data_IF_399518343952
#
_entry.id   IF_399518343952
#
_cell.length_a   1.000
_cell.length_b   1.000
_cell.length_c   1.000
_cell.angle_alpha   90.00
_cell.angle_beta   90.00
_cell.angle_gamma   90.00
#
_symmetry.space_group_name_H-M   'P 1'
#
loop_
_entity.id
_entity.type
_entity.pdbx_description
1 polymer ?
#
# COMPACT_ATOMS: atom_id res chain seq x y z
N UNK A 1 1.87 -20.47 11.75
CA UNK A 1 1.76 -18.65 11.78
C UNK A 1 2.59 -18.55 10.93
N UNK A 2 1.67 -17.89 9.90
CA UNK A 2 1.98 -16.71 8.35
C UNK A 2 3.00 -16.04 8.44
N UNK A 3 2.41 -14.61 9.77
CA UNK A 3 3.08 -13.76 10.09
C UNK A 3 3.02 -12.98 11.13
N UNK A 4 3.33 -11.91 12.22
CA UNK A 4 3.28 -11.16 12.89
C UNK A 4 3.42 -9.95 12.44
N UNK A 5 2.21 -9.26 13.11
CA UNK A 5 1.42 -7.40 12.74
C UNK A 5 1.95 -6.74 13.76
N UNK A 6 1.33 -5.81 14.00
CA UNK A 6 1.72 -4.23 14.68
C UNK A 6 0.57 -4.84 15.84
N UNK A 7 0.60 -4.24 17.09
CA UNK A 7 -0.39 -3.94 18.16
C UNK A 7 -0.59 -5.36 18.83
N UNK A 8 0.64 -6.79 18.71
CA UNK A 8 0.42 -8.50 19.48
C UNK A 8 -0.51 -8.79 17.82
N UNK A 9 -1.01 -8.38 16.92
CA UNK A 9 -1.44 -9.42 16.11
C UNK A 9 -0.55 -10.39 15.62
N UNK A 10 -1.31 -11.70 15.56
CA UNK A 10 -0.66 -13.25 15.15
C UNK A 10 -1.73 -13.09 13.73
N UNK A 11 -0.97 -13.52 12.52
CA UNK A 11 -1.55 -14.62 11.33
C UNK A 11 -1.37 -15.64 11.29
N UNK A 12 -2.36 -16.63 10.97
CA UNK A 12 -2.28 -18.11 11.04
C UNK A 12 -3.16 -18.45 9.16
N UNK A 13 -2.48 -19.30 9.41
CA UNK A 13 -2.81 -20.26 8.28
C UNK A 13 -4.00 -21.29 8.81
N UNK A 14 -5.20 -20.94 8.10
CA UNK A 14 -6.41 -21.53 8.88
C UNK A 14 -7.13 -22.39 7.33
N UNK A 15 -8.58 -22.69 7.61
CA UNK A 15 -9.65 -22.83 6.93
C UNK A 15 -10.81 -22.39 7.37
N UNK A 16 -11.55 -22.47 6.14
CA UNK A 16 -12.73 -21.53 6.53
C UNK A 16 -13.68 -22.18 4.77
N UNK A 17 -14.77 -22.85 5.14
CA UNK A 17 -15.89 -23.58 4.27
C UNK A 17 -14.51 -24.70 3.07
N UNK A 18 -13.91 -25.50 4.05
CA UNK A 18 -12.92 -25.90 3.28
C UNK A 18 -11.61 -25.26 1.86
N UNK A 19 -11.91 -24.30 2.23
CA UNK A 19 -10.74 -23.35 1.72
C UNK A 19 -9.86 -22.94 2.46
N UNK A 20 -7.96 -22.63 2.18
CA UNK A 20 -7.42 -22.13 2.90
C UNK A 20 -7.15 -20.28 3.11
N UNK A 21 -7.43 -20.23 4.48
CA UNK A 21 -6.96 -19.03 4.42
C UNK A 21 -6.43 -18.14 5.44
N UNK A 22 -6.07 -16.87 5.62
CA UNK A 22 -5.08 -16.36 7.01
C UNK A 22 -6.03 -15.35 7.66
N UNK A 23 -6.13 -16.21 8.90
CA UNK A 23 -6.44 -15.84 9.92
C UNK A 23 -5.42 -14.74 11.05
N UNK A 24 -6.07 -13.62 10.81
CA UNK A 24 -5.58 -12.53 11.66
C UNK A 24 -6.01 -12.33 13.08
N UNK A 25 -5.56 -12.62 14.02
CA UNK A 25 -6.02 -12.88 15.08
C UNK A 25 -5.85 -11.32 16.01
N UNK A 26 -6.28 -10.44 16.41
CA UNK A 26 -6.40 -9.37 17.42
C UNK A 26 -6.46 -9.74 18.76
N UNK A 27 -6.21 -8.83 19.36
CA UNK A 27 -6.65 -9.03 20.99
C UNK A 27 -7.84 -7.70 21.01
N UNK A 28 -8.57 -8.72 22.05
CA UNK A 28 -10.13 -7.80 22.36
C UNK A 28 -9.53 -6.29 22.26
N UNK A 29 -8.82 -5.23 23.31
CA UNK A 29 -9.07 -4.28 23.83
C UNK A 29 -8.81 -3.85 22.28
N UNK A 30 -8.30 -3.96 21.67
CA UNK A 30 -8.19 -3.49 20.14
C UNK A 30 -9.45 -3.44 18.96
N UNK A 31 -10.46 -4.30 19.52
CA UNK A 31 -12.02 -4.37 19.00
C UNK A 31 -12.61 -3.57 18.75
N UNK A 32 -12.45 -2.16 18.61
CA UNK A 32 -12.71 -1.17 18.18
C UNK A 32 -12.06 -0.34 16.99
N UNK A 33 -10.72 -0.70 16.95
CA UNK A 33 -10.05 -0.72 16.02
C UNK A 33 -10.13 -1.42 15.11
N UNK A 34 -10.33 -2.95 14.90
CA UNK A 34 -10.56 -3.70 14.31
C UNK A 34 -12.05 -4.14 13.92
N UNK A 35 -13.02 -3.81 14.39
CA UNK A 35 -14.59 -3.09 13.55
C UNK A 35 -14.35 -2.37 12.91
N UNK A 36 -13.27 -1.15 12.85
CA UNK A 36 -13.17 -0.27 11.44
C UNK A 36 -12.93 -0.51 10.19
N UNK A 37 -11.33 -1.88 10.92
CA UNK A 37 -10.83 -2.50 9.88
C UNK A 37 -11.90 -3.46 9.17
N UNK A 38 -12.57 -4.27 9.35
CA UNK A 38 -13.23 -5.09 9.17
C UNK A 38 -14.86 -4.03 8.14
N UNK A 39 -15.12 -3.19 8.79
CA UNK A 39 -16.27 -2.53 7.94
C UNK A 39 -15.25 -1.63 6.31
N UNK A 40 -14.11 -1.11 6.57
CA UNK A 40 -13.56 -0.93 5.76
C UNK A 40 -13.31 -1.94 4.19
N UNK A 41 -12.77 -3.62 4.96
CA UNK A 41 -12.94 -4.50 4.54
C UNK A 41 -14.18 -4.94 3.99
N UNK A 42 -15.25 -5.09 4.27
CA UNK A 42 -16.52 -5.44 3.68
C UNK A 42 -17.14 -4.53 2.55
N UNK A 43 -16.62 -3.27 2.34
CA UNK A 43 -16.52 -2.06 1.86
C UNK A 43 -15.73 -2.37 0.64
N UNK A 44 -14.83 -2.95 0.24
CA UNK A 44 -13.69 -2.83 -0.44
C UNK A 44 -13.05 -4.11 -1.05
N UNK A 45 -13.59 -4.86 -0.55
CA UNK A 45 -13.04 -6.57 -1.08
C UNK A 45 -13.67 -7.24 -2.30
N UNK A 46 -14.72 -5.93 -2.99
CA UNK A 46 -15.07 -6.72 -4.14
C UNK A 46 -14.40 -6.29 -5.56
N UNK A 47 -13.20 -6.07 -5.17
CA UNK A 47 -11.84 -5.48 -6.34
C UNK A 47 -10.80 -6.61 -6.50
N UNK A 48 -10.45 -6.73 -7.81
CA UNK A 48 -9.06 -8.02 -7.75
C UNK A 48 -7.97 -7.96 -6.77
N UNK A 49 -7.45 -6.58 -6.91
CA UNK A 49 -6.25 -6.16 -6.40
C UNK A 49 -6.57 -5.09 -5.01
N UNK A 50 -7.48 -5.82 -4.52
CA UNK A 50 -7.51 -5.63 -2.52
C UNK A 50 -7.77 -7.09 -2.03
N UNK A 51 -6.92 -7.17 -0.83
CA UNK A 51 -6.97 -8.34 0.08
C UNK A 51 -9.20 -8.94 -0.19
N UNK A 52 -9.44 -10.48 0.05
CA UNK A 52 -10.67 -10.29 0.06
C UNK A 52 -10.81 -10.81 1.63
N UNK A 53 -12.23 -10.21 2.11
CA UNK A 53 -12.39 -10.47 3.62
C UNK A 53 -13.49 -11.61 3.90
N UNK A 54 -13.35 -12.39 4.39
CA UNK A 54 -14.39 -13.66 4.56
C UNK A 54 -15.59 -13.97 5.34
N UNK A 55 -14.90 -13.78 6.90
CA UNK A 55 -16.01 -13.45 8.08
C UNK A 55 -14.66 -13.13 9.12
N UNK A 56 -15.52 -13.01 9.89
CA UNK A 56 -15.05 -12.39 11.56
C UNK A 56 -15.77 -13.40 12.50
N UNK A 57 -14.79 -13.83 13.71
CA UNK A 57 -15.62 -14.00 15.06
C UNK A 57 -14.60 -13.64 16.19
N UNK A 58 -16.46 -13.26 16.99
CA UNK A 58 -15.06 -13.10 18.29
C UNK A 58 -15.38 -13.48 19.52
N UNK A 59 -14.22 -13.68 20.19
CA UNK A 59 -14.11 -14.72 21.69
C UNK A 59 -14.18 -13.60 22.58
N UNK A 60 -14.27 -14.42 24.30
CA UNK A 60 -13.92 -13.72 24.85
C UNK A 60 -12.51 -12.64 25.10
N UNK A 61 -12.04 -13.58 24.42
CA UNK A 61 -10.49 -12.56 24.83
C UNK A 61 -9.67 -11.99 22.95
N UNK A 62 -10.32 -12.48 22.03
CA UNK A 62 -9.76 -12.20 20.45
C UNK A 62 -10.96 -12.09 19.54
N UNK A 63 -10.14 -10.97 18.86
CA UNK A 63 -11.08 -11.01 17.57
C UNK A 63 -10.08 -11.62 16.44
N UNK A 64 -11.00 -12.68 15.62
CA UNK A 64 -10.46 -13.55 14.20
C UNK A 64 -10.86 -13.17 12.87
N UNK A 65 -10.44 -12.61 12.11
CA UNK A 65 -10.34 -11.99 10.94
C UNK A 65 -10.08 -13.11 9.93
N UNK A 66 -10.81 -13.68 9.23
CA UNK A 66 -10.70 -14.67 8.00
C UNK A 66 -10.58 -13.80 6.75
N UNK A 67 -9.39 -13.80 5.80
CA UNK A 67 -8.68 -13.30 4.82
C UNK A 67 -8.35 -14.25 3.66
N UNK A 68 -8.02 -13.92 2.11
CA UNK A 68 -7.77 -14.66 1.67
C UNK A 68 -6.38 -15.27 2.18
N UNK A 69 -5.50 -16.03 1.83
CA UNK A 69 -4.30 -16.56 1.88
C UNK A 69 -3.78 -16.48 0.17
N UNK A 70 -2.38 -15.62 1.32
CA UNK A 70 -1.12 -15.20 -0.07
C UNK A 70 -0.09 -16.06 0.31
N UNK A 71 0.68 -16.44 -0.52
CA UNK A 71 1.80 -17.38 -0.31
C UNK A 71 2.91 -16.46 -0.16
N UNK A 72 2.93 -15.34 -0.62
CA UNK A 72 3.99 -14.16 -0.29
C UNK A 72 3.53 -12.67 -0.49
N UNK A 73 4.46 -11.90 -0.15
CA UNK A 73 3.93 -10.65 -0.28
C UNK A 73 5.34 -10.11 -1.25
N UNK A 74 5.40 -8.56 -1.65
CA UNK A 74 6.08 -8.01 -3.28
C UNK A 74 7.50 -7.76 -1.61
N UNK A 75 7.44 -7.71 -0.88
CA UNK A 75 8.81 -7.64 0.06
C UNK A 75 9.50 -9.38 -0.11
N UNK A 76 9.01 -10.20 0.00
CA UNK A 76 9.23 -11.14 0.40
C UNK A 76 9.85 -11.61 -1.66
N UNK A 77 9.35 -11.21 -2.63
CA UNK A 77 9.47 -11.61 -4.06
C UNK A 77 10.78 -10.76 -4.49
N UNK A 78 11.00 -9.90 -3.82
CA UNK A 78 12.12 -9.13 -4.12
C UNK A 78 13.30 -9.06 -3.36
N UNK A 79 12.91 -9.09 -1.87
CA UNK A 79 14.36 -9.63 -1.27
C UNK A 79 14.59 -10.89 -0.68
N UNK A 80 13.64 -11.98 -1.06
CA UNK A 80 14.40 -13.21 -0.87
C UNK A 80 13.77 -14.03 -1.81
N UNK A 81 13.96 -13.98 -3.51
CA UNK A 81 13.87 -14.10 -4.74
C UNK A 81 13.93 -15.96 -4.83
N UNK A 82 15.10 -16.40 -3.70
CA UNK A 82 15.27 -17.66 -4.11
C UNK A 82 14.15 -18.43 -3.45
N UNK A 83 13.37 -18.23 -2.23
CA UNK A 83 12.98 -18.36 -1.46
C UNK A 83 11.11 -18.69 -1.76
N UNK A 84 11.23 -17.92 -3.23
CA UNK A 84 9.87 -18.02 -3.77
C UNK A 84 10.50 -17.59 -5.04
N UNK A 85 10.95 -18.39 -5.82
CA UNK A 85 11.80 -18.73 -7.47
C UNK A 85 10.37 -18.68 -8.35
N UNK A 86 9.43 -19.46 -8.46
CA UNK A 86 8.67 -19.47 -8.84
C UNK A 86 7.57 -18.61 -9.39
N UNK A 87 7.50 -17.35 -8.09
CA UNK A 87 6.89 -16.62 -7.92
C UNK A 87 7.45 -15.08 -8.57
N UNK A 88 8.33 -15.18 -7.81
CA UNK A 88 9.47 -13.91 -8.46
C UNK A 88 10.26 -14.04 -9.65
N UNK A 89 9.72 -15.36 -10.58
CA UNK A 89 10.04 -15.48 -11.80
C UNK A 89 8.64 -14.67 -13.01
N UNK A 90 7.89 -14.62 -12.34
CA UNK A 90 6.40 -13.78 -12.91
C UNK A 90 5.97 -12.87 -12.65
N UNK A 91 7.47 -12.30 -11.88
CA UNK A 91 6.97 -10.41 -11.25
C UNK A 91 7.34 -9.81 -12.41
N UNK A 92 6.27 -9.27 -13.48
CA UNK A 92 6.90 -7.94 -14.16
C UNK A 92 6.54 -6.95 -13.57
N UNK A 93 7.06 -5.98 -12.65
CA UNK A 93 7.00 -4.92 -12.33
C UNK A 93 5.97 -3.79 -13.18
N UNK A 94 6.10 -3.66 -14.07
CA UNK A 94 4.77 -2.75 -14.87
C UNK A 94 3.46 -3.28 -14.70
N UNK A 95 3.22 -4.54 -15.23
CA UNK A 95 1.86 -5.28 -14.61
C UNK A 95 1.57 -5.45 -12.92
N UNK A 96 2.24 -5.33 -12.17
CA UNK A 96 2.29 -5.50 -11.06
C UNK A 96 1.53 -3.91 -9.95
N UNK A 97 2.63 -2.91 -10.83
CA UNK A 97 2.42 -1.58 -10.71
C UNK A 97 1.07 -1.18 -11.29
N UNK A 98 0.71 -2.13 -12.26
CA UNK A 98 -0.53 -1.35 -13.03
C UNK A 98 -1.99 -1.97 -12.01
N UNK A 99 -1.52 -3.33 -11.37
CA UNK A 99 -2.71 -3.83 -10.54
C UNK A 99 -2.63 -3.67 -9.11
N UNK A 100 -1.56 -2.74 -8.37
CA UNK A 100 -1.76 -1.84 -7.46
C UNK A 100 -2.41 -0.65 -7.34
N UNK A 101 -1.74 -0.25 -8.49
CA UNK A 101 -2.77 1.29 -9.08
C UNK A 101 -4.07 1.34 -8.93
N UNK A 102 -4.64 -0.04 -9.57
CA UNK A 102 -5.69 -0.36 -9.71
C UNK A 102 -6.80 -0.51 -8.67
N UNK A 103 -6.33 -1.40 -7.25
CA UNK A 103 -6.82 -1.69 -6.38
C UNK A 103 -6.76 -0.24 -5.57
N UNK A 104 -5.61 0.58 -5.60
CA UNK A 104 -5.72 2.05 -5.06
C UNK A 104 -6.65 2.78 -5.35
N UNK A 105 -6.83 2.86 -6.97
CA UNK A 105 -8.01 3.65 -7.54
C UNK A 105 -9.76 3.02 -7.22
N UNK A 106 -9.63 2.05 -6.83
CA UNK A 106 -11.06 1.24 -5.73
C UNK A 106 -10.98 1.59 -4.75
N UNK A 107 -10.41 1.77 -3.70
CA UNK A 107 -10.19 2.23 -2.43
C UNK A 107 -10.52 3.34 -2.53
N UNK A 108 -9.54 4.68 -3.10
CA UNK A 108 -10.21 6.16 -3.19
C UNK A 108 -11.29 6.51 -3.92
N UNK A 109 -12.20 5.89 -4.77
CA UNK A 109 -13.68 5.84 -5.31
C UNK A 109 -14.54 5.66 -4.19
N UNK A 110 -14.04 4.44 -3.10
CA UNK A 110 -15.21 4.11 -2.06
C UNK A 110 -14.30 5.64 -0.65
N UNK A 111 -13.63 6.74 -0.91
CA UNK A 111 -13.27 7.17 -0.30
C UNK A 111 -12.89 6.97 0.99
N UNK A 112 -11.86 5.79 0.99
CA UNK A 112 -10.70 4.95 1.80
C UNK A 112 -9.74 5.67 1.47
N UNK A 113 -8.68 6.22 2.44
CA UNK A 113 -7.09 5.99 2.39
C UNK A 113 -6.65 5.18 3.21
N UNK A 114 -5.02 4.23 2.62
CA UNK A 114 -4.72 3.08 2.77
C UNK A 114 -3.90 3.46 4.17
N UNK A 115 -3.20 4.29 4.53
CA UNK A 115 -1.69 4.91 4.89
C UNK A 115 -0.63 4.08 5.35
N UNK A 116 -1.13 2.89 4.84
CA UNK A 116 0.07 2.28 4.63
C UNK A 116 0.95 0.87 3.75
N UNK A 117 0.86 1.90 2.71
CA UNK A 117 1.37 0.83 1.48
C UNK A 117 2.76 1.68 1.62
N UNK A 118 3.47 0.05 1.44
CA UNK A 118 4.74 -0.12 1.44
C UNK A 118 4.60 -2.14 0.89
N UNK A 119 6.08 -2.35 0.24
CA UNK A 119 5.95 -3.89 0.07
C UNK A 119 5.88 -4.97 0.97
N UNK A 120 5.47 -5.23 1.76
CA UNK A 120 5.13 -6.05 2.75
C UNK A 120 3.71 -5.97 2.91
N UNK A 121 2.78 -4.74 2.53
CA UNK A 121 1.39 -4.70 2.38
C UNK A 121 0.40 -5.15 1.23
N UNK A 122 1.79 -5.33 0.31
CA UNK A 122 1.12 -5.59 -1.26
C UNK A 122 1.66 -6.90 -1.45
N UNK A 123 0.58 -7.90 -1.28
CA UNK A 123 0.78 -9.39 -1.08
C UNK A 123 0.69 -10.26 -2.52
N UNK A 124 0.72 -10.88 -3.41
CA UNK A 124 1.05 -11.88 -4.42
C UNK A 124 0.37 -13.41 -4.14
N UNK A 125 -0.53 -13.55 -5.20
CA UNK A 125 -1.01 -14.95 -5.46
C UNK A 125 -0.96 -15.30 -6.75
N UNK A 126 -1.54 -16.71 -7.03
CA UNK A 126 -1.56 -17.00 -8.93
C UNK A 126 -3.15 -16.68 -8.77
N UNK A 127 -3.43 -16.48 -10.25
CA UNK A 127 -5.16 -16.88 -10.96
C UNK A 127 -4.83 -18.07 -11.42
N UNK A 128 -6.16 -18.66 -11.57
CA UNK A 128 -6.54 -20.03 -12.14
C UNK A 128 -5.42 -20.22 -13.50
N UNK A 129 -4.84 -18.83 -13.96
CA UNK A 129 -4.36 -19.32 -15.26
C UNK A 129 -2.60 -18.86 -14.71
N UNK A 130 -2.59 -19.45 -14.03
CA UNK A 130 -0.95 -19.29 -13.53
C UNK A 130 -0.03 -17.79 -13.92
N UNK A 131 -0.77 -16.96 -14.01
CA UNK A 131 -0.57 -15.73 -13.56
C UNK A 131 -0.14 -14.99 -12.43
N UNK A 132 0.15 -13.63 -12.63
CA UNK A 132 0.45 -13.26 -10.75
C UNK A 132 -0.27 -12.10 -10.69
N UNK A 133 -1.32 -12.15 -9.60
CA UNK A 133 -2.14 -11.63 -9.05
C UNK A 133 -1.33 -10.65 -7.99
N UNK A 134 -1.61 -9.73 -7.50
CA UNK A 134 -1.21 -8.47 -6.62
C UNK A 134 -2.12 -7.86 -6.09
N UNK A 135 -2.52 -7.83 -4.77
CA UNK A 135 -3.16 -6.96 -3.99
C UNK A 135 -2.82 -6.67 -2.81
N UNK A 136 -3.69 -5.11 -2.58
CA UNK A 136 -3.47 -4.48 -1.01
C UNK A 136 -4.06 -4.94 -0.07
N UNK A 137 -3.55 -5.15 0.91
CA UNK A 137 -3.75 -5.88 2.44
C UNK A 137 -3.80 -5.01 3.35
N UNK A 138 -3.97 -5.01 4.76
CA UNK A 138 -3.95 -4.57 6.09
C UNK A 138 -4.51 -3.10 6.21
N UNK A 139 -5.56 -3.03 6.05
CA UNK A 139 -6.98 -1.25 5.99
C UNK A 139 -6.42 -1.17 7.72
N UNK A 140 -5.95 -1.81 8.63
CA UNK A 140 -5.60 -1.73 10.15
C UNK A 140 -5.33 -0.28 10.26
N UNK A 141 -4.79 0.62 9.09
CA UNK A 141 -4.46 2.18 9.71
C UNK A 141 -4.85 3.23 8.50
N UNK A 142 -6.19 2.44 7.86
CA UNK A 142 -6.70 2.61 6.72
C UNK A 142 -8.62 3.76 7.52
N UNK A 143 -8.18 5.16 6.92
CA UNK A 143 -9.40 5.77 6.97
C UNK A 143 -10.47 5.86 5.71
N UNK A 144 -11.95 6.05 6.33
CA UNK A 144 -12.51 6.73 5.46
C UNK A 144 -12.68 8.43 5.56
N UNK A 145 -12.79 8.92 4.36
CA UNK A 145 -12.56 10.39 4.29
C UNK A 145 -14.10 11.09 4.00
N UNK A 146 -14.86 10.51 5.02
CA UNK A 146 -16.20 11.48 5.00
C UNK A 146 -16.40 13.30 4.83
N UNK A 147 -16.63 13.45 4.53
CA UNK A 147 -16.78 14.99 3.81
C UNK A 147 -17.23 15.91 4.96
N UNK A 148 -17.34 15.26 5.96
CA UNK A 148 -17.99 16.17 7.16
C UNK A 148 -17.19 16.05 8.26
N UNK A 149 -16.26 16.57 9.44
CA UNK A 149 -15.77 16.71 10.40
C UNK A 149 -14.68 15.59 10.58
N UNK A 150 -13.65 16.08 10.60
CA UNK A 150 -12.38 15.83 11.47
C UNK A 150 -12.17 16.40 12.56
N UNK A 151 -12.69 15.86 13.80
CA UNK A 151 -12.55 15.81 14.97
C UNK A 151 -10.98 15.56 15.59
N UNK A 152 -10.05 16.60 15.90
CA UNK A 152 -8.61 16.26 16.40
C UNK A 152 -8.58 15.94 17.66
N UNK A 153 -9.40 15.21 17.86
CA UNK A 153 -9.62 13.69 19.03
C UNK A 153 -8.92 12.48 19.07
N UNK A 154 -8.21 12.42 17.94
CA UNK A 154 -7.80 10.52 17.50
C UNK A 154 -6.35 11.25 17.50
N UNK A 155 -5.24 11.48 19.01
CA UNK A 155 -4.11 11.55 18.99
C UNK A 155 -3.53 9.82 18.24
N UNK A 156 -4.30 8.84 18.15
CA UNK A 156 -3.81 7.76 16.84
C UNK A 156 -3.55 8.65 15.62
N UNK A 157 -3.63 9.75 15.43
CA UNK A 157 -3.58 10.39 14.14
C UNK A 157 -2.01 10.57 13.44
N UNK A 158 -1.67 10.57 14.35
CA UNK A 158 0.16 11.26 14.56
C UNK A 158 1.28 10.33 13.77
N UNK A 159 0.91 8.79 14.33
CA UNK A 159 1.61 7.71 14.29
C UNK A 159 1.61 6.58 13.19
N UNK A 160 0.25 7.38 12.46
CA UNK A 160 -0.09 5.94 11.28
C UNK A 160 1.00 5.81 10.27
N UNK A 161 1.15 4.70 9.86
CA UNK A 161 2.15 4.25 8.80
C UNK A 161 3.64 3.64 8.83
N UNK A 162 4.22 3.21 8.08
CA UNK A 162 5.63 2.74 8.81
C UNK A 162 6.99 3.46 7.79
N UNK A 163 7.88 3.33 9.00
CA UNK A 163 9.18 4.55 9.31
C UNK A 163 9.44 4.00 7.14
N UNK A 164 10.22 5.10 6.62
CA UNK A 164 10.31 5.34 5.35
C UNK A 164 9.47 5.19 4.13
N UNK A 165 8.04 4.80 4.85
CA UNK A 165 7.38 4.70 3.35
C UNK A 165 6.00 6.03 3.41
N UNK A 166 6.38 7.00 4.96
CA UNK A 166 5.10 7.93 5.06
C UNK A 166 5.77 9.49 4.30
N UNK A 167 4.52 9.57 3.45
CA UNK A 167 4.29 10.98 2.75
C UNK A 167 4.86 12.39 3.69
N UNK A 168 5.66 13.34 3.05
CA UNK A 168 6.28 14.36 4.22
C UNK A 168 5.13 15.21 4.98
N UNK A 169 4.25 15.20 4.85
CA UNK A 169 3.28 15.72 5.92
C UNK A 169 3.37 14.90 6.44
N UNK A 170 2.54 13.32 6.75
CA UNK A 170 2.52 12.65 7.61
C UNK A 170 3.66 12.39 8.69
N UNK A 171 4.84 13.24 8.24
CA UNK A 171 5.97 12.91 9.23
C UNK A 171 6.04 14.48 10.25
N UNK A 172 6.04 15.53 9.61
CA UNK A 172 6.22 16.94 9.86
C UNK A 172 4.97 16.87 11.27
N UNK A 173 4.19 15.79 11.17
CA UNK A 173 3.48 16.05 12.09
C UNK A 173 2.49 17.01 11.68
N UNK A 174 1.03 16.78 11.83
CA UNK A 174 -0.22 18.10 11.22
C UNK A 174 0.74 18.88 11.94
N UNK A 175 0.87 20.00 11.30
CA UNK A 175 1.58 21.76 11.62
C UNK A 175 0.54 22.03 12.38
N UNK A 176 -0.34 22.46 13.60
CA UNK A 176 -0.98 23.30 14.56
C UNK A 176 -1.24 24.67 13.58
N UNK A 177 -0.95 24.88 12.49
CA UNK A 177 -0.92 26.34 11.85
C UNK A 177 -1.57 26.61 10.67
N UNK A 178 -2.60 25.48 10.35
CA UNK A 178 -3.61 26.03 9.37
C UNK A 178 -4.45 27.17 9.75
N UNK A 179 -4.42 28.06 9.44
CA UNK A 179 -5.22 29.17 9.83
C UNK A 179 -6.90 28.85 9.61
N UNK A 180 -7.40 27.58 9.10
CA UNK A 180 -8.67 27.01 9.29
C UNK A 180 -9.00 26.01 9.84
N UNK A 181 -8.34 25.14 11.09
CA UNK A 181 -8.62 24.21 11.80
C UNK A 181 -8.64 22.67 11.14
N UNK A 182 -8.28 22.63 9.62
CA UNK A 182 -9.10 21.17 9.13
C UNK A 182 -7.80 21.10 8.43
N UNK A 183 -6.94 20.42 8.56
CA UNK A 183 -6.07 19.69 8.28
C UNK A 183 -6.83 18.07 7.62
N UNK A 184 -6.45 18.00 6.26
CA UNK A 184 -7.40 17.09 5.69
C UNK A 184 -6.02 15.80 5.17
N UNK A 185 -6.03 15.07 5.83
CA UNK A 185 -5.77 13.89 5.50
C UNK A 185 -6.36 13.62 3.96
N UNK A 186 -5.43 13.48 2.91
CA UNK A 186 -5.67 13.29 1.83
C UNK A 186 -5.43 11.86 0.75
N UNK A 187 -5.55 11.53 -0.35
CA UNK A 187 -5.23 10.40 -1.39
C UNK A 187 -4.03 10.57 -1.61
N UNK A 188 -3.16 11.77 -1.56
CA UNK A 188 -2.55 12.21 -1.52
C UNK A 188 -0.96 11.06 -0.86
N UNK A 189 -1.16 10.97 0.29
CA UNK A 189 -0.36 10.04 1.43
C UNK A 189 -0.02 9.18 0.42
N UNK A 190 -1.41 8.16 0.04
CA UNK A 190 -1.07 6.87 -0.63
C UNK A 190 -0.29 6.84 -1.95
N UNK A 191 -0.68 7.78 -2.53
CA UNK A 191 0.15 7.82 -3.96
C UNK A 191 1.57 8.45 -3.91
N UNK A 192 2.34 9.12 -2.97
CA UNK A 192 3.35 9.33 -2.62
C UNK A 192 4.27 7.92 -2.38
N UNK A 193 3.21 7.17 -1.37
CA UNK A 193 3.82 6.03 -0.84
C UNK A 193 4.17 4.92 -2.09
N UNK A 194 3.27 5.00 -2.88
CA UNK A 194 2.40 4.51 -4.33
C UNK A 194 3.89 4.60 -5.08
N UNK A 195 4.54 6.00 -5.22
CA UNK A 195 5.80 6.16 -5.55
C UNK A 195 7.07 5.72 -5.06
N UNK A 196 6.88 5.28 -4.13
CA UNK A 196 8.22 4.76 -3.38
C UNK A 196 8.32 3.24 -3.80
N UNK A 197 6.90 2.50 -3.69
CA UNK A 197 6.56 1.60 -3.98
C UNK A 197 7.43 1.00 -5.57
N UNK A 198 6.40 1.78 -6.49
CA UNK A 198 7.16 1.84 -7.98
C UNK A 198 8.55 1.53 -8.41
N UNK A 199 9.22 2.73 -7.86
CA UNK A 199 10.75 2.70 -7.48
C UNK A 199 11.36 1.29 -7.20
N UNK A 200 11.02 1.44 -5.72
CA UNK A 200 11.56 -0.14 -4.88
C UNK A 200 11.27 -1.64 -6.02
N UNK A 201 10.30 -1.57 -6.62
CA UNK A 201 10.25 -2.45 -7.59
C UNK A 201 10.62 -2.87 -9.35
N UNK A 202 11.11 -1.02 -9.42
CA UNK A 202 11.39 -0.93 -10.67
C UNK A 202 13.01 -1.44 -10.60
N UNK A 203 14.20 -0.95 -9.02
CA UNK A 203 15.26 -1.27 -8.98
C UNK A 203 15.75 -2.41 -8.29
N UNK A 204 14.53 -3.30 -8.13
CA UNK A 204 14.56 -4.52 -7.44
C UNK A 204 14.85 -4.15 -5.66
N UNK A 205 14.12 -3.51 -5.03
CA UNK A 205 15.11 -2.91 -3.91
C UNK A 205 15.40 -1.71 -3.30
N UNK A 206 15.66 -1.13 -4.29
CA UNK A 206 16.25 0.18 -3.69
C UNK A 206 14.98 1.22 -3.44
N UNK A 207 15.46 2.47 -2.85
CA UNK A 207 14.48 3.62 -2.49
C UNK A 207 14.94 4.71 -3.00
N UNK A 208 13.66 6.00 -3.36
CA UNK A 208 14.48 7.40 -3.99
C UNK A 208 14.89 7.62 -3.02
N UNK A 209 14.95 7.52 -1.52
CA UNK A 209 15.54 8.68 -0.56
C UNK A 209 16.01 7.77 0.52
N UNK A 210 17.23 6.76 -0.27
CA UNK A 210 18.36 5.99 0.21
C UNK A 210 18.20 4.95 1.02
N UNK A 211 18.82 4.64 2.32
CA UNK A 211 18.77 3.59 3.18
C UNK A 211 17.90 4.24 4.15
N UNK A 212 17.18 3.07 4.92
CA UNK A 212 16.22 3.08 6.00
C UNK A 212 16.73 3.82 6.84
N UNK A 213 17.61 4.14 7.70
CA UNK A 213 18.14 4.93 8.36
C UNK A 213 17.82 6.46 8.21
N UNK A 214 18.11 6.83 6.77
CA UNK A 214 18.33 8.48 6.12
C UNK A 214 16.93 8.64 5.76
N UNK A 215 15.75 7.44 5.37
CA UNK A 215 14.59 8.08 4.76
C UNK A 215 14.22 9.01 4.87
N UNK A 216 13.52 9.41 5.97
CA UNK A 216 12.62 10.13 6.61
C UNK A 216 13.14 11.60 6.60
N UNK A 217 14.23 11.67 7.16
CA UNK A 217 15.48 12.73 6.89
C UNK A 217 15.09 13.28 5.52
N UNK A 218 15.49 12.63 4.98
CA UNK A 218 15.58 12.72 3.15
C UNK A 218 14.17 13.18 2.63
N UNK A 219 13.51 12.42 2.96
CA UNK A 219 12.21 13.04 2.76
C UNK A 219 11.43 14.33 2.88
N UNK A 220 11.83 14.70 3.78
CA UNK A 220 11.47 16.02 4.82
C UNK A 220 12.03 17.05 4.09
N UNK A 221 13.17 16.79 3.56
CA UNK A 221 14.57 17.45 2.96
C UNK A 221 14.43 17.84 1.60
N UNK A 222 13.65 16.53 1.07
CA UNK A 222 13.14 16.34 -0.02
C UNK A 222 14.36 15.98 -1.14
N UNK A 223 15.34 15.37 -0.68
CA UNK A 223 16.34 14.27 -1.25
C UNK A 223 16.22 13.67 -2.10
N UNK A 224 15.51 13.64 -3.32
CA UNK A 224 15.13 12.57 -4.13
C UNK A 224 16.54 11.84 -5.01
N UNK A 225 17.03 10.89 -4.73
CA UNK A 225 17.52 10.02 -5.89
C UNK A 225 17.30 9.14 -6.89
N UNK A 226 16.94 9.10 -8.42
CA UNK A 226 15.90 8.48 -9.15
C UNK A 226 17.39 7.69 -10.45
N UNK A 227 18.51 8.14 -9.95
CA UNK A 227 19.75 7.69 -10.60
C UNK A 227 19.64 6.21 -11.12
N UNK A 228 19.01 5.44 -10.03
CA UNK A 228 19.26 4.11 -10.43
C UNK A 228 18.05 2.86 -11.46
N UNK A 229 17.38 4.50 -11.56
CA UNK A 229 16.09 3.61 -12.40
C UNK A 229 16.85 3.53 -13.83
N UNK A 230 17.83 5.02 -14.33
CA UNK A 230 18.14 5.03 -15.75
C UNK A 230 19.47 3.79 -15.94
N UNK A 231 19.42 2.51 -15.32
CA UNK A 231 20.01 1.72 -15.58
C UNK A 231 19.19 0.42 -16.22
N UNK A 232 17.67 0.31 -15.81
CA UNK A 232 16.79 -0.51 -16.43
C UNK A 232 16.11 -0.48 -17.59
N UNK A 233 16.88 0.39 -18.57
CA UNK A 233 16.14 0.19 -19.91
C UNK A 233 15.47 1.24 -20.11
N UNK A 234 14.75 0.74 -21.78
CA UNK A 234 14.30 1.72 -22.47
C UNK A 234 13.07 2.44 -21.80
N UNK A 235 12.45 2.07 -21.41
CA UNK A 235 10.71 2.38 -20.07
C UNK A 235 11.04 3.73 -19.05
N UNK A 236 12.64 3.59 -18.75
CA UNK A 236 13.09 4.14 -17.73
C UNK A 236 12.32 5.98 -17.50
N UNK A 237 12.41 6.74 -18.67
CA UNK A 237 11.84 8.23 -18.59
C UNK A 237 10.43 8.28 -18.04
N UNK A 238 9.82 7.76 -19.10
CA UNK A 238 8.10 7.50 -18.64
C UNK A 238 8.47 7.41 -17.02
N UNK A 239 8.89 5.98 -16.39
CA UNK A 239 8.79 5.61 -15.39
C UNK A 239 9.05 6.43 -14.39
N UNK A 240 10.40 7.77 -14.24
CA UNK A 240 10.93 8.17 -13.76
C UNK A 240 10.22 9.79 -13.70
N UNK A 241 9.86 9.93 -14.63
CA UNK A 241 8.97 11.49 -14.71
C UNK A 241 7.78 10.89 -13.97
N UNK A 242 6.81 10.01 -13.93
CA UNK A 242 5.69 9.79 -13.53
C UNK A 242 6.34 9.39 -11.57
N UNK A 243 7.35 8.85 -11.65
CA UNK A 243 7.44 8.29 -9.86
C UNK A 243 7.97 9.65 -9.12
N UNK A 244 8.23 10.74 -10.23
CA UNK A 244 9.22 12.15 -9.42
C UNK A 244 7.87 12.75 -9.19
N UNK A 245 6.73 12.79 -10.09
CA UNK A 245 5.44 13.33 -9.57
C UNK A 245 4.53 13.13 -8.79
N UNK A 246 4.67 11.34 -8.43
CA UNK A 246 4.12 11.05 -7.59
C UNK A 246 4.63 11.30 -5.94
N UNK A 247 6.06 11.62 -5.87
CA UNK A 247 6.75 11.66 -4.55
C UNK A 247 6.86 13.01 -4.37
N UNK A 248 6.06 14.08 -5.05
CA UNK A 248 6.80 15.24 -5.19
C UNK A 248 6.11 16.11 -3.36
N UNK A 249 6.82 16.67 -3.10
CA UNK A 249 6.63 16.91 -1.30
C UNK A 249 5.21 17.81 -1.45
N UNK A 250 5.19 18.49 -2.33
CA UNK A 250 3.76 19.14 -1.95
C UNK A 250 2.47 18.31 -2.53
N UNK A 251 1.50 17.94 -1.14
CA UNK A 251 0.53 16.94 -2.00
C UNK A 251 -0.36 17.02 -3.11
N UNK A 252 -1.24 18.52 -3.41
CA UNK A 252 -1.55 19.06 -4.27
C UNK A 252 -1.09 18.42 -5.89
N UNK A 253 0.52 18.44 -6.12
CA UNK A 253 0.77 18.70 -7.02
C UNK A 253 1.46 16.81 -7.84
N UNK A 254 0.81 16.01 -6.38
CA UNK A 254 0.50 14.44 -6.64
C UNK A 254 -0.49 14.53 -7.54
N UNK A 255 -0.25 13.26 -8.67
CA UNK A 255 -0.86 12.73 -9.49
C UNK A 255 -2.56 12.24 -8.82
N UNK A 256 -3.74 12.39 -9.24
CA UNK A 256 -4.49 11.23 -8.63
C UNK A 256 -4.32 9.63 -8.80
N UNK A 257 -4.87 8.49 -8.26
CA UNK A 257 -4.99 7.22 -8.90
C UNK A 257 -5.32 7.41 -9.91
N UNK A 258 -6.35 7.69 -10.56
CA UNK A 258 -7.04 7.72 -11.97
C UNK A 258 -5.79 8.10 -13.09
N UNK A 259 -5.17 9.13 -12.32
CA UNK A 259 -4.22 9.92 -13.51
C UNK A 259 -2.80 8.95 -13.35
N UNK A 260 -2.97 8.43 -12.51
CA UNK A 260 -1.66 7.17 -12.46
C UNK A 260 -1.95 6.51 -13.27
N UNK A 261 -3.11 5.86 -13.29
CA UNK A 261 -3.48 4.53 -14.43
C UNK A 261 -3.81 5.02 -15.49
N UNK A 262 -3.77 6.43 -16.05
CA UNK A 262 -3.84 6.64 -17.31
C UNK A 262 -2.70 6.99 -18.09
N UNK A 263 -1.48 7.25 -17.40
CA UNK A 263 0.41 7.57 -17.57
C UNK A 263 0.72 6.78 -19.02
N UNK A 264 1.23 7.47 -20.03
CA UNK A 264 1.66 6.50 -20.50
C UNK A 264 2.89 5.45 -20.73
N UNK A 265 3.38 5.76 -19.13
CA UNK A 265 4.41 4.37 -18.55
C UNK A 265 3.33 3.01 -18.61
N UNK A 266 1.95 2.76 -18.68
CA UNK A 266 1.18 1.88 -18.77
C UNK A 266 0.76 1.42 -20.14
N UNK A 267 1.03 2.34 -21.35
CA UNK A 267 0.74 2.12 -22.47
C UNK A 267 1.56 1.12 -23.42
N UNK A 268 0.83 0.05 -24.31
CA UNK A 268 1.78 -0.82 -25.29
C UNK A 268 2.47 0.04 -25.98
N UNK A 269 3.33 -0.52 -26.50
CA UNK A 269 4.26 0.28 -27.71
C UNK A 269 3.86 0.84 -28.70
N UNK A 270 2.69 0.19 -29.14
CA UNK A 270 2.08 0.54 -30.55
C UNK A 270 1.06 1.82 -30.07
N UNK A 271 0.49 2.22 -28.96
CA UNK A 271 0.11 3.41 -28.52
C UNK A 271 0.89 4.68 -28.42
N UNK A 272 1.96 4.62 -28.00
CA UNK A 272 3.39 5.17 -27.64
C UNK A 272 3.77 6.29 -29.02
N UNK A 273 3.27 5.56 -30.07
CA UNK A 273 4.44 6.20 -31.55
C UNK A 273 3.08 6.76 -32.31
N UNK A 274 1.46 6.91 -31.64
CA UNK A 274 0.61 7.37 -31.86
C UNK A 274 0.56 8.83 -31.33
#
# INVERSE_FOLDING_TARGET
ILGYGSSGTVVFRGTFQGRAVAVKRLLRDFVHLASKEVSLLQSADNHPNVIRYYCQELTPNFLYIALEECPASLADLIERPLDYASLAALLEPRQAFKQITAGLQHLHSLSIVHRDIKPGNILVTLTPQNKLRVLLSDLGLSKRIDGLTFSAQSQSAQAGGTMGWRAPELLQGFSLHADDGKERLTRAVDIFSLGCVAFYMLTRGGHPFGELYEREIRILQNQVDTSALSASGDDTVEAEALIKQMIAPIPSDRPSASDVARHPFFWHAAKRVA
#
